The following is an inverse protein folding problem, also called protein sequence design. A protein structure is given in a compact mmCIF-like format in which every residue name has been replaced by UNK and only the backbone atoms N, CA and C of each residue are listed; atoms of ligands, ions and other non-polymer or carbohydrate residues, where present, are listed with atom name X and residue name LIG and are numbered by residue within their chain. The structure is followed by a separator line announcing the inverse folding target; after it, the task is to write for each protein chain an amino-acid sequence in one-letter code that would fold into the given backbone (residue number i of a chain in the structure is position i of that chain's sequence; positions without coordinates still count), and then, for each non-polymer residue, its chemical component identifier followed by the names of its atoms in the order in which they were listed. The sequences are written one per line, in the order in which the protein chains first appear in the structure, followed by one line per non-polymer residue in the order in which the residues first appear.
data_IF_408338194583
#
_entry.id   IF_408338194583
#
_cell.length_a   1.000
_cell.length_b   1.000
_cell.length_c   1.000
_cell.angle_alpha   90.00
_cell.angle_beta   90.00
_cell.angle_gamma   90.00
#
_symmetry.space_group_name_H-M   'P 1'
#
loop_
_entity.id
_entity.type
_entity.pdbx_description
1 polymer ?
#
# COMPACT_ATOMS: atom_id res chain seq x y z
N UNK A 1 -3.91 6.51 6.75
CA UNK A 1 -4.32 6.54 8.27
C UNK A 1 -3.87 5.71 9.42
N UNK A 2 -4.05 4.40 8.90
CA UNK A 2 -3.76 3.27 9.41
C UNK A 2 -1.91 3.11 9.66
N UNK A 3 -1.20 3.71 8.79
CA UNK A 3 0.46 3.71 8.69
C UNK A 3 0.71 4.91 9.73
N UNK A 4 -0.11 5.65 10.04
CA UNK A 4 0.56 6.93 11.07
C UNK A 4 -0.09 6.31 12.42
N UNK A 5 -1.19 5.49 12.38
CA UNK A 5 -2.15 4.96 14.04
C UNK A 5 -0.45 3.85 14.29
N UNK A 6 -0.22 3.08 13.86
CA UNK A 6 0.68 2.21 14.07
C UNK A 6 2.42 2.66 14.28
N UNK A 7 2.55 3.77 13.94
CA UNK A 7 4.02 5.03 13.98
C UNK A 7 3.41 5.43 15.30
N UNK A 8 2.29 5.93 15.70
CA UNK A 8 2.20 6.74 16.72
C UNK A 8 2.31 5.52 18.12
N UNK A 9 1.66 4.16 18.03
CA UNK A 9 1.89 3.57 18.74
C UNK A 9 3.26 2.93 19.41
N UNK A 10 3.76 2.20 17.85
CA UNK A 10 4.84 1.33 18.36
C UNK A 10 6.29 2.59 18.32
N UNK A 11 5.96 3.71 17.36
CA UNK A 11 7.26 4.25 17.02
C UNK A 11 8.02 3.95 15.61
N UNK A 12 8.52 4.62 14.67
CA UNK A 12 8.62 4.92 13.43
C UNK A 12 9.59 3.56 13.21
N UNK A 13 10.17 3.22 13.83
CA UNK A 13 11.39 2.28 13.38
C UNK A 13 10.80 0.63 13.61
N UNK A 14 10.51 0.48 14.86
CA UNK A 14 9.40 -0.36 15.17
C UNK A 14 7.89 -0.83 14.47
N UNK A 15 7.33 0.43 13.81
CA UNK A 15 6.35 0.51 12.99
C UNK A 15 6.83 -0.37 11.57
N UNK A 16 7.99 0.42 11.20
CA UNK A 16 8.51 -0.18 10.12
C UNK A 16 9.35 -1.88 10.10
N UNK A 17 9.16 -2.49 11.01
CA UNK A 17 9.78 -3.76 11.65
C UNK A 17 8.69 -4.53 10.99
N UNK A 18 9.37 -6.20 10.41
CA UNK A 18 8.76 -6.75 10.08
C UNK A 18 7.03 -7.20 10.94
N UNK A 19 7.49 -7.40 12.31
CA UNK A 19 6.25 -7.13 13.31
C UNK A 19 4.93 -6.15 12.96
N UNK A 20 5.74 -5.21 12.76
CA UNK A 20 4.96 -3.72 12.66
C UNK A 20 4.11 -3.82 11.48
N UNK A 21 4.68 -4.12 10.37
CA UNK A 21 4.29 -4.80 8.44
C UNK A 21 3.24 -5.52 9.07
N UNK A 22 4.06 -6.83 10.00
CA UNK A 22 2.77 -7.94 9.57
C UNK A 22 1.16 -7.46 10.40
N UNK A 23 1.68 -6.53 11.49
CA UNK A 23 -0.02 -6.25 12.23
C UNK A 23 -0.97 -5.52 11.08
N UNK A 24 -0.22 -4.89 10.20
CA UNK A 24 -1.15 -3.82 9.20
C UNK A 24 -1.04 -4.74 8.02
N UNK A 25 -0.68 -6.08 7.79
CA UNK A 25 -0.49 -6.54 6.39
C UNK A 25 -1.90 -6.47 5.68
N UNK A 26 -2.77 -7.12 6.61
CA UNK A 26 -4.21 -7.85 5.80
C UNK A 26 -4.73 -6.48 5.49
N UNK A 27 -4.83 -4.90 6.02
CA UNK A 27 -5.29 -3.95 5.55
C UNK A 27 -4.50 -3.02 4.22
N UNK A 28 -3.38 -3.27 4.12
CA UNK A 28 -2.33 -3.19 3.07
C UNK A 28 -2.62 -3.84 1.92
N UNK A 29 -3.59 -4.38 1.68
CA UNK A 29 -3.12 -5.84 0.65
C UNK A 29 -3.97 -4.71 -0.65
N UNK A 30 -4.00 -4.75 -1.72
CA UNK A 30 -3.88 -4.46 -2.97
C UNK A 30 -5.57 -5.05 -3.69
N UNK A 31 -5.90 -5.85 -2.61
CA UNK A 31 -6.73 -6.70 -3.13
C UNK A 31 -6.52 -7.72 -3.97
N UNK A 32 -7.15 -7.88 -4.95
CA UNK A 32 -7.23 -9.23 -6.14
C UNK A 32 -6.00 -9.13 -7.12
N UNK A 33 -5.46 -8.02 -6.65
CA UNK A 33 -4.19 -7.75 -7.46
C UNK A 33 -2.89 -9.07 -6.83
N UNK A 34 -3.12 -9.10 -5.54
CA UNK A 34 -2.44 -9.90 -4.81
C UNK A 34 -0.79 -9.11 -4.79
N UNK A 35 0.25 -10.01 -4.31
CA UNK A 35 1.61 -9.39 -3.84
C UNK A 35 2.64 -9.33 -5.59
N UNK A 36 2.04 -10.21 -6.54
CA UNK A 36 2.82 -9.82 -7.65
C UNK A 36 2.00 -8.00 -8.60
N UNK A 37 1.13 -8.45 -8.08
CA UNK A 37 0.44 -6.84 -8.34
C UNK A 37 0.82 -5.83 -7.77
N UNK A 38 1.23 -5.90 -6.39
CA UNK A 38 1.99 -4.75 -5.39
C UNK A 38 3.41 -4.69 -5.76
N UNK A 39 3.95 -5.52 -6.77
CA UNK A 39 5.15 -5.78 -6.78
C UNK A 39 5.48 -4.26 -8.13
N UNK A 40 4.58 -5.09 -8.79
CA UNK A 40 4.06 -3.94 -10.44
C UNK A 40 3.74 -3.15 -9.84
N UNK A 41 2.67 -2.45 -8.76
CA UNK A 41 2.27 -1.20 -8.99
C UNK A 41 4.05 -0.31 -8.20
N UNK A 42 5.08 -0.91 -6.82
CA UNK A 42 6.13 -0.54 -6.68
C UNK A 42 7.08 -0.04 -7.50
N UNK A 43 7.14 -0.85 -8.36
CA UNK A 43 8.22 -0.59 -9.94
C UNK A 43 7.69 0.48 -10.44
N UNK A 44 6.05 0.70 -10.54
CA UNK A 44 5.79 1.28 -11.51
C UNK A 44 5.66 2.95 -11.20
N UNK A 45 5.40 3.01 -9.88
CA UNK A 45 5.48 4.03 -8.73
C UNK A 45 6.66 4.65 -8.75
N UNK A 46 7.70 4.13 -8.69
CA UNK A 46 9.10 4.24 -8.53
C UNK A 46 9.76 4.87 -9.75
N UNK A 47 8.90 4.20 -11.17
CA UNK A 47 8.98 5.02 -12.27
C UNK A 47 8.25 5.84 -12.78
N UNK A 48 7.42 6.55 -11.71
CA UNK A 48 6.65 7.54 -12.16
C UNK A 48 7.11 9.09 -10.84
N UNK A 49 7.90 8.11 -10.07
CA UNK A 49 8.09 9.38 -9.19
C UNK A 49 9.04 8.28 -8.73
N UNK A 50 10.34 8.82 -8.82
CA UNK A 50 12.23 8.49 -8.59
C UNK A 50 12.32 8.41 -7.19
N UNK A 51 12.61 8.01 -6.44
CA UNK A 51 12.97 8.02 -4.80
C UNK A 51 13.95 9.15 -4.29
N UNK A 52 14.61 10.28 -5.63
CA UNK A 52 14.95 11.29 -5.33
C UNK A 52 14.43 12.22 -5.12
N UNK A 53 13.29 12.20 -5.83
CA UNK A 53 11.55 13.04 -5.79
C UNK A 53 11.26 12.81 -5.13
N UNK A 54 10.91 11.76 -4.50
CA UNK A 54 9.63 11.11 -2.95
C UNK A 54 10.85 11.60 -1.77
N UNK A 55 12.27 12.09 -1.76
CA UNK A 55 13.06 11.82 -0.95
C UNK A 55 13.19 13.36 -0.63
N UNK A 56 12.70 14.48 -1.38
CA UNK A 56 12.71 16.15 -1.73
C UNK A 56 11.18 16.28 -1.26
N UNK A 57 10.33 15.19 -1.10
CA UNK A 57 9.06 15.98 -0.49
C UNK A 57 8.60 15.05 1.22
N UNK A 58 9.54 14.46 1.72
CA UNK A 58 10.07 13.83 2.81
C UNK A 58 9.11 14.45 4.13
N UNK A 59 9.46 15.91 3.77
CA UNK A 59 8.65 16.18 5.03
C UNK A 59 7.32 16.23 5.06
N UNK A 60 6.28 16.06 3.76
CA UNK A 60 4.90 15.66 3.21
C UNK A 60 4.21 14.21 4.59
N UNK A 61 4.98 13.20 4.59
CA UNK A 61 5.01 11.95 4.90
C UNK A 61 5.58 11.32 6.19
N UNK A 62 6.46 12.56 6.82
CA UNK A 62 7.03 12.70 7.48
C UNK A 62 6.02 11.66 8.81
N UNK A 63 5.95 10.66 9.86
CA UNK A 63 7.41 10.48 9.91
C UNK A 63 7.64 9.21 9.27
N UNK A 64 7.03 8.39 8.19
CA UNK A 64 7.49 7.20 7.34
C UNK A 64 8.46 7.53 6.64
N UNK A 65 9.22 6.08 6.28
CA UNK A 65 10.10 6.51 5.09
C UNK A 65 9.87 6.62 4.09
N UNK A 66 10.42 6.61 3.07
CA UNK A 66 10.36 6.78 1.21
C UNK A 66 9.41 4.90 1.25
N UNK A 67 10.16 4.03 1.62
CA UNK A 67 9.47 2.91 1.50
C UNK A 67 8.38 2.20 2.17
N UNK A 68 8.37 3.38 3.17
CA UNK A 68 7.39 2.59 4.38
C UNK A 68 5.57 3.71 3.81
N UNK A 69 5.88 4.79 2.94
CA UNK A 69 5.01 5.69 2.09
C UNK A 69 4.21 4.84 1.17
N UNK A 70 5.52 4.45 0.05
CA UNK A 70 5.10 3.72 -0.69
C UNK A 70 4.53 2.56 -0.59
N UNK A 71 4.80 1.69 0.18
CA UNK A 71 3.97 0.27 0.94
C UNK A 71 3.00 0.33 1.27
N UNK A 72 2.71 1.25 2.40
CA UNK A 72 1.40 1.82 3.25
C UNK A 72 0.66 2.78 2.81
N UNK A 73 1.32 3.13 1.67
CA UNK A 73 0.18 4.54 1.21
C UNK A 73 0.14 4.68 -0.40
N UNK A 74 0.94 4.73 -0.72
CA UNK A 74 0.80 4.61 -2.87
C UNK A 74 0.03 3.46 -3.35
N UNK A 75 1.11 2.36 -3.20
CA UNK A 75 0.29 1.05 -3.44
C UNK A 75 -1.12 1.16 -3.33
N UNK A 76 -1.64 1.18 -1.99
CA UNK A 76 -3.00 0.40 -1.45
C UNK A 76 -3.68 2.05 -2.50
N UNK A 77 -3.62 2.62 -2.31
CA UNK A 77 -4.64 4.13 -2.89
C UNK A 77 -4.22 3.56 -4.77
N UNK A 78 -2.92 3.32 -4.80
CA UNK A 78 -2.97 3.28 -6.61
C UNK A 78 -3.66 2.34 -6.71
N UNK A 79 -4.09 0.63 -6.46
CA UNK A 79 -4.78 -0.75 -6.09
C UNK A 79 -6.10 0.21 -6.09
N UNK A 80 -6.77 0.60 -5.27
CA UNK A 80 -8.31 1.24 -5.32
C UNK A 80 -8.31 2.25 -6.44
N UNK A 81 -7.48 3.11 -6.75
CA UNK A 81 -7.76 3.53 -8.09
C UNK A 81 -8.14 2.95 -9.36
N UNK A 82 -7.09 2.27 -9.29
CA UNK A 82 -7.13 0.95 -10.66
C UNK A 82 -8.75 0.07 -10.14
N UNK A 83 -8.88 -0.19 -9.22
CA UNK A 83 -10.28 -1.08 -8.88
C UNK A 83 -11.16 0.04 -9.60
N UNK A 84 -11.40 1.37 -9.07
CA UNK A 84 -12.37 2.12 -9.09
C UNK A 84 -12.80 2.29 -10.52
N UNK A 85 -11.60 2.45 -11.20
CA UNK A 85 -11.54 2.43 -12.97
C UNK A 85 -12.03 0.79 -13.80
N UNK A 86 -11.25 -0.50 -13.26
CA UNK A 86 -11.72 -1.28 -13.69
C UNK A 86 -13.38 -1.26 -13.56
N UNK A 87 -13.90 -1.59 -13.07
CA UNK A 87 -15.19 -1.42 -12.47
C UNK A 87 -16.08 -0.08 -12.42
N UNK A 88 -15.52 0.70 -12.81
CA UNK A 88 -15.92 1.81 -13.27
C UNK A 88 -17.47 2.52 -12.00
N UNK A 89 -16.06 2.48 -10.71
CA UNK A 89 -17.58 2.00 -9.52
C UNK A 89 -16.82 3.90 -8.45
N UNK A 90 -17.66 3.89 -7.65
CA UNK A 90 -17.34 4.87 -6.20
C UNK A 90 -16.25 4.53 -5.46
N UNK A 91 -15.78 5.31 -5.33
CA UNK A 91 -14.57 5.15 -4.21
C UNK A 91 -14.83 4.22 -3.23
N UNK A 92 -15.97 4.48 -2.98
CA UNK A 92 -16.73 3.37 -1.50
C UNK A 92 -16.72 2.06 -1.93
N UNK A 93 -17.54 1.50 -2.99
CA UNK A 93 -17.28 0.23 -3.72
C UNK A 93 -16.21 -0.56 -3.89
N UNK A 94 -15.37 0.21 -4.50
CA UNK A 94 -13.86 -0.02 -4.72
C UNK A 94 -13.14 -0.62 -3.77
N UNK A 95 -13.00 0.53 -2.73
CA UNK A 95 -12.84 0.03 -1.56
C UNK A 95 -13.27 -1.24 -0.84
N UNK A 96 -14.87 -1.42 -1.14
CA UNK A 96 -15.12 -2.95 -0.47
C UNK A 96 -14.92 -3.61 -1.30
N UNK A 97 -14.33 -3.74 -2.81
CA UNK A 97 -13.87 -4.15 -3.88
C UNK A 97 -12.62 -4.81 -3.19
N UNK A 98 -11.73 -3.77 -2.88
CA UNK A 98 -10.43 -4.04 -2.60
C UNK A 98 -10.04 -4.89 -1.25
N UNK A 99 -11.29 -4.84 -0.21
CA UNK A 99 -11.25 -5.25 1.00
C UNK A 99 -11.47 -6.92 0.50
N UNK A 100 -12.61 -6.80 0.07
CA UNK A 100 -13.56 -8.23 -0.34
C UNK A 100 -12.04 -9.14 -1.04
N UNK A 101 -11.67 -8.68 -2.12
CA UNK A 101 -10.50 -9.48 -3.16
C UNK A 101 -9.30 -9.45 -2.26
N UNK A 102 -9.05 -9.19 -1.13
CA UNK A 102 -7.33 -9.46 -0.73
C UNK A 102 -7.47 -10.74 -0.13
N UNK A 103 -8.32 -11.53 0.11
CA UNK A 103 -8.05 -13.08 0.14
C UNK A 103 -7.49 -14.03 -1.08
N UNK A 104 -8.64 -13.31 -1.88
CA UNK A 104 -8.52 -13.73 -3.64
C UNK A 104 -7.30 -13.52 -4.29
N UNK A 105 -6.46 -12.39 -3.98
CA UNK A 105 -5.23 -12.19 -4.74
C UNK A 105 -4.18 -12.68 -4.00
N UNK A 106 -4.44 -12.74 -2.58
CA UNK A 106 -2.92 -13.33 -1.98
C UNK A 106 -3.37 -15.09 -2.59
N UNK A 107 -4.12 -15.85 -2.53
CA UNK A 107 -4.31 -17.45 -3.52
C UNK A 107 -3.81 -17.30 -4.36
N UNK A 108 -4.20 -16.43 -5.39
CA UNK A 108 -3.92 -16.54 -6.92
C UNK A 108 -2.77 -15.73 -7.50
N UNK A 109 -2.40 -14.86 -6.90
CA UNK A 109 -1.18 -13.85 -6.87
C UNK A 109 -0.14 -13.94 -5.90
N UNK A 110 0.34 -14.80 -5.21
CA UNK A 110 1.83 -14.84 -4.42
C UNK A 110 2.85 -14.71 -4.71
N UNK A 111 3.54 -14.19 -3.84
CA UNK A 111 4.86 -13.95 -5.37
C UNK A 111 5.61 -15.12 -4.70
N UNK A 112 5.21 -16.10 -5.18
CA UNK A 112 6.21 -17.43 -5.51
C UNK A 112 6.57 -17.27 -6.90
#
# INVERSE_FOLDING_TARGET
RDALDTVSRLGPRAAESAIGQYATFERIRPGYYGERGAMMLFQSLLSLYPSTQLEQARDTFAPLSVIAFLQSVLIPEAALALIMEDRNSTRQEALATLRASGAYGFAMFSAD
#
